data_IF_352756952557
#
_entry.id   IF_352756952557
#
_cell.length_a   1.000
_cell.length_b   1.000
_cell.length_c   1.000
_cell.angle_alpha   90.00
_cell.angle_beta   90.00
_cell.angle_gamma   90.00
#
_symmetry.space_group_name_H-M   'P 1'
#
loop_
_entity.id
_entity.type
_entity.pdbx_description
1 polymer ?
#
# COMPACT_ATOMS: atom_id res chain seq x y z
N UNK A 1 -18.44 1.01 1.19
CA UNK A 1 -17.02 1.04 1.14
C UNK A 1 -16.02 1.41 2.08
N UNK A 2 -16.60 2.32 3.15
CA UNK A 2 -15.66 2.73 3.87
C UNK A 2 -15.78 2.07 5.24
N UNK A 3 -14.19 1.64 6.27
CA UNK A 3 -14.22 1.22 7.33
C UNK A 3 -13.27 2.00 8.35
N UNK A 4 -14.01 2.31 9.03
CA UNK A 4 -13.49 2.87 10.22
C UNK A 4 -12.71 2.10 11.05
N UNK A 5 -11.51 1.38 10.58
CA UNK A 5 -10.67 0.73 11.51
C UNK A 5 -10.06 1.37 12.78
N UNK A 6 -9.14 2.34 12.49
CA UNK A 6 -8.66 3.13 13.94
C UNK A 6 -9.02 4.12 13.71
N UNK A 7 -8.97 5.27 15.25
CA UNK A 7 -9.54 6.14 15.58
C UNK A 7 -8.88 7.33 14.48
N UNK A 8 -8.15 7.05 13.65
CA UNK A 8 -7.47 8.47 13.07
C UNK A 8 -7.56 7.49 11.48
N UNK A 9 -7.82 6.81 11.70
CA UNK A 9 -7.91 6.00 9.74
C UNK A 9 -9.04 5.44 9.27
N UNK A 10 -9.46 6.08 8.51
CA UNK A 10 -10.46 5.29 7.53
C UNK A 10 -9.68 4.63 6.23
N UNK A 11 -10.61 3.11 5.72
CA UNK A 11 -9.82 2.57 4.57
C UNK A 11 -11.49 2.97 3.43
N UNK A 12 -10.52 3.46 2.34
CA UNK A 12 -11.61 3.57 1.57
C UNK A 12 -11.28 2.68 0.48
N UNK A 13 -12.71 2.05 -0.12
CA UNK A 13 -13.14 0.96 -0.99
C UNK A 13 -13.28 1.49 -2.28
N UNK A 14 -12.87 2.42 -3.29
CA UNK A 14 -13.47 2.84 -4.16
C UNK A 14 -13.61 1.92 -5.30
N UNK A 15 -15.18 1.95 -5.82
CA UNK A 15 -15.64 0.89 -6.47
C UNK A 15 -14.55 0.21 -8.01
N UNK A 16 -14.21 1.23 -8.65
CA UNK A 16 -13.46 1.34 -9.89
C UNK A 16 -11.89 0.73 -9.53
N UNK A 17 -11.58 0.64 -7.99
CA UNK A 17 -10.19 0.42 -7.78
C UNK A 17 -10.37 -1.16 -7.37
N UNK A 18 -11.94 -1.66 -7.09
CA UNK A 18 -11.83 -3.02 -6.91
C UNK A 18 -11.48 -4.58 -7.59
N UNK A 19 -11.08 -3.94 -8.47
CA UNK A 19 -9.88 -4.86 -9.61
C UNK A 19 -8.61 -5.02 -9.33
N UNK A 20 -7.66 -5.52 -9.92
CA UNK A 20 -6.51 -5.39 -9.88
C UNK A 20 -5.51 -6.13 -11.05
N UNK A 21 -4.68 -5.51 -11.66
CA UNK A 21 -3.73 -5.91 -12.24
C UNK A 21 -2.96 -7.21 -12.20
N UNK A 22 -2.33 -7.24 -10.68
CA UNK A 22 -1.41 -8.11 -10.23
C UNK A 22 -1.93 -9.42 -10.08
N UNK A 23 -3.02 -9.94 -9.74
CA UNK A 23 -3.54 -10.87 -9.34
C UNK A 23 -2.65 -11.89 -8.49
N UNK A 24 -2.19 -11.25 -6.97
CA UNK A 24 -1.49 -12.28 -6.70
C UNK A 24 -1.84 -13.70 -6.19
N UNK A 25 -1.22 -14.48 -6.24
CA UNK A 25 -1.65 -15.78 -5.53
C UNK A 25 -1.75 -15.77 -4.13
N UNK A 26 -1.17 -15.66 -3.44
CA UNK A 26 -1.14 -15.11 -2.18
C UNK A 26 -2.24 -14.24 -1.24
N UNK A 27 -2.95 -13.27 -2.27
CA UNK A 27 -3.95 -12.40 -2.04
C UNK A 27 -5.15 -12.45 -1.33
N UNK A 28 -5.09 -11.90 0.13
CA UNK A 28 -6.09 -12.21 1.25
C UNK A 28 -7.32 -11.64 0.66
N UNK A 29 -7.65 -10.79 -0.27
CA UNK A 29 -8.61 -10.21 -1.00
C UNK A 29 -9.12 -10.92 -2.11
N UNK A 30 -8.19 -11.77 -2.84
CA UNK A 30 -8.83 -12.49 -3.94
C UNK A 30 -10.11 -12.66 -4.35
N UNK A 31 -10.90 -13.33 -2.99
CA UNK A 31 -12.56 -13.61 -3.13
C UNK A 31 -13.29 -12.73 -3.43
N UNK A 32 -13.07 -11.21 -3.45
CA UNK A 32 -13.46 -10.31 -3.84
C UNK A 32 -13.42 -9.78 -5.37
N UNK A 33 -12.45 -10.23 -5.68
CA UNK A 33 -12.91 -9.74 -7.02
C UNK A 33 -13.58 -10.98 -8.33
N UNK A 34 -13.35 -12.37 -7.65
CA UNK A 34 -13.76 -13.40 -8.25
C UNK A 34 -15.29 -13.89 -8.47
N UNK A 35 -15.62 -12.81 -8.10
CA UNK A 35 -17.73 -13.45 -8.65
C UNK A 35 -17.82 -13.62 -7.21
N UNK A 36 -17.49 -13.52 -6.03
CA UNK A 36 -18.23 -13.48 -4.97
C UNK A 36 -19.26 -12.17 -4.50
N UNK A 37 -20.53 -12.11 -5.20
CA UNK A 37 -21.13 -10.62 -5.26
C UNK A 37 -21.35 -10.35 -3.65
N UNK A 38 -21.42 -11.28 -2.41
CA UNK A 38 -21.64 -11.01 -1.23
C UNK A 38 -20.30 -10.37 -0.35
N UNK A 39 -19.41 -10.50 -0.79
CA UNK A 39 -18.15 -10.14 -0.48
C UNK A 39 -17.39 -9.22 -1.12
N UNK A 40 -18.14 -8.32 -2.15
CA UNK A 40 -17.89 -6.99 -2.59
C UNK A 40 -18.49 -5.97 -1.57
N UNK A 41 -17.12 -5.18 -1.11
CA UNK A 41 -17.05 -4.02 -0.31
C UNK A 41 -16.54 -2.37 -1.26
N UNK A 42 -17.50 -2.07 -1.45
CA UNK A 42 -16.88 -1.12 -2.27
C UNK A 42 -17.87 0.03 -2.55
N UNK A 43 -17.39 1.42 -2.82
CA UNK A 43 -18.14 2.98 -2.94
C UNK A 43 -18.09 3.35 -4.01
N UNK A 44 -19.05 4.49 -4.72
CA UNK A 44 -18.83 5.42 -5.84
C UNK A 44 -18.70 6.84 -5.47
N UNK A 45 -19.44 7.13 -4.46
CA UNK A 45 -19.63 8.90 -4.41
C UNK A 45 -18.77 9.06 -3.23
N UNK A 46 -17.69 9.93 -3.73
CA UNK A 46 -16.75 10.51 -3.45
C UNK A 46 -17.10 11.42 -2.38
N UNK A 47 -18.14 11.89 -2.99
CA UNK A 47 -19.18 12.64 -1.49
C UNK A 47 -19.06 12.39 -0.03
N UNK A 48 -19.48 11.34 -0.43
CA UNK A 48 -19.91 10.44 0.97
C UNK A 48 -18.57 10.17 1.71
N UNK A 49 -17.51 9.96 1.00
CA UNK A 49 -15.93 10.24 1.63
C UNK A 49 -15.63 11.60 1.98
N UNK A 50 -15.65 12.53 1.87
CA UNK A 50 -15.90 13.73 1.92
C UNK A 50 -16.59 14.29 3.22
N UNK A 51 -17.49 13.66 3.33
CA UNK A 51 -18.84 14.13 4.31
C UNK A 51 -18.31 13.81 5.71
N UNK A 52 -18.24 12.29 5.42
CA UNK A 52 -17.90 11.31 6.74
C UNK A 52 -16.50 11.47 7.37
N UNK A 53 -15.81 12.27 6.30
CA UNK A 53 -14.13 13.09 6.83
C UNK A 53 -14.18 14.21 7.58
N UNK A 54 -15.57 14.87 7.23
CA UNK A 54 -16.08 16.25 7.60
C UNK A 54 -16.21 15.72 9.13
N UNK A 55 -17.41 14.50 9.45
CA UNK A 55 -18.28 14.77 10.29
C UNK A 55 -17.83 14.03 11.46
N UNK A 56 -16.60 13.68 11.26
CA UNK A 56 -15.51 12.63 12.42
C UNK A 56 -14.01 13.15 12.57
N UNK A 57 -14.38 14.39 13.36
CA UNK A 57 -12.58 15.21 13.18
C UNK A 57 -11.89 14.03 13.44
N UNK A 58 -11.97 13.09 14.41
CA UNK A 58 -10.69 12.36 14.59
C UNK A 58 -9.72 11.39 13.70
N UNK A 59 -10.34 11.57 12.60
CA UNK A 59 -10.22 11.00 11.20
C UNK A 59 -9.27 11.91 10.58
N UNK A 60 -7.96 11.36 10.71
CA UNK A 60 -6.75 12.77 10.23
C UNK A 60 -5.90 11.52 8.85
N UNK A 61 -6.77 10.28 8.70
CA UNK A 61 -5.57 9.49 7.29
C UNK A 61 -6.86 8.55 6.84
N UNK A 62 -6.56 9.15 5.18
CA UNK A 62 -6.91 7.72 4.49
C UNK A 62 -6.51 7.31 3.77
N UNK A 63 -6.73 5.54 3.76
CA UNK A 63 -6.28 4.75 3.27
C UNK A 63 -6.79 4.34 1.99
N UNK A 64 -6.62 4.74 0.75
CA UNK A 64 -7.00 4.12 -0.87
C UNK A 64 -6.70 3.01 -1.23
N UNK A 65 -7.54 1.79 -0.89
CA UNK A 65 -7.44 0.50 -0.82
C UNK A 65 -8.15 -0.13 -1.38
N UNK A 66 -8.22 -1.52 -1.32
CA UNK A 66 -8.96 -2.59 -2.20
C UNK A 66 -8.49 -3.64 -2.81
N UNK A 67 -8.78 -3.80 -4.72
CA UNK A 67 -7.76 -4.29 -5.34
C UNK A 67 -6.28 -3.58 -5.78
N UNK A 68 -6.39 -2.61 -6.41
CA UNK A 68 -5.40 -1.69 -6.67
C UNK A 68 -6.05 -0.65 -7.18
N UNK A 69 -5.77 0.73 -6.22
CA UNK A 69 -6.73 2.00 -6.79
C UNK A 69 -5.94 2.20 -7.95
N UNK A 70 -4.16 1.79 -7.93
CA UNK A 70 -3.95 2.50 -9.19
C UNK A 70 -4.15 1.41 -10.80
N UNK A 71 -5.17 0.83 -10.71
CA UNK A 71 -5.86 -0.28 -11.69
C UNK A 71 -7.35 1.17 -12.30
N UNK A 72 -7.72 2.39 -11.64
CA UNK A 72 -8.51 3.42 -12.24
C UNK A 72 -7.35 4.48 -13.45
N UNK A 73 -8.55 4.99 -13.74
CA UNK A 73 -8.05 5.85 -14.89
C UNK A 73 -7.91 7.11 -13.88
N UNK A 74 -6.58 7.75 -14.35
CA UNK A 74 -6.30 9.33 -14.00
C UNK A 74 -7.79 10.11 -13.40
N UNK A 75 -8.19 10.52 -14.26
CA UNK A 75 -10.15 11.40 -14.24
C UNK A 75 -10.63 10.75 -13.45
N UNK A 76 -10.70 9.01 -12.94
CA UNK A 76 -11.04 8.61 -12.06
C UNK A 76 -10.91 8.80 -10.51
N UNK A 77 -9.83 8.55 -10.55
CA UNK A 77 -9.10 8.50 -9.25
C UNK A 77 -8.78 10.05 -9.18
N UNK A 78 -8.64 10.77 -9.52
CA UNK A 78 -8.96 12.59 -9.46
C UNK A 78 -10.54 13.35 -8.87
N UNK A 79 -10.84 12.54 -9.41
CA UNK A 79 -12.63 12.91 -9.46
C UNK A 79 -12.76 12.98 -7.37
N UNK A 80 -12.35 11.63 -7.02
CA UNK A 80 -12.32 10.78 -5.06
C UNK A 80 -11.43 12.19 -4.73
N UNK A 81 -10.13 12.66 -5.19
CA UNK A 81 -9.42 13.45 -4.57
C UNK A 81 -10.12 15.03 -4.76
N UNK A 82 -10.67 15.41 -5.77
CA UNK A 82 -10.87 16.60 -6.18
C UNK A 82 -12.03 17.18 -4.89
N UNK A 83 -12.79 15.93 -4.61
CA UNK A 83 -13.96 16.41 -3.60
C UNK A 83 -13.31 16.03 -2.20
N UNK A 84 -12.38 15.51 -2.03
CA UNK A 84 -11.58 15.70 -0.62
C UNK A 84 -11.11 17.10 -0.56
N UNK A 85 -10.27 17.11 -1.33
CA UNK A 85 -9.76 18.95 -1.26
C UNK A 85 -10.33 20.24 -1.72
N UNK A 86 -11.43 20.11 -1.81
CA UNK A 86 -12.58 20.46 -2.13
C UNK A 86 -13.55 21.02 -0.60
N UNK A 87 -13.62 19.54 -0.35
CA UNK A 87 -14.42 19.81 1.19
C UNK A 87 -13.37 20.67 2.03
N UNK A 88 -12.08 20.84 1.65
CA UNK A 88 -10.75 21.52 2.80
C UNK A 88 -11.12 21.10 4.37
N UNK A 89 -10.86 19.94 4.30
CA UNK A 89 -10.85 19.39 5.79
C UNK A 89 -10.21 19.62 6.49
N UNK A 90 -10.12 20.30 7.94
CA UNK A 90 -9.22 20.32 8.23
C UNK A 90 -8.24 19.89 8.99
N UNK A 91 -8.78 18.68 9.60
CA UNK A 91 -7.98 17.45 10.38
C UNK A 91 -7.62 15.95 8.79
N UNK A 92 -7.68 16.28 7.84
CA UNK A 92 -7.21 15.30 6.86
C UNK A 92 -6.09 15.70 7.17
N UNK A 93 -4.76 15.14 6.93
CA UNK A 93 -3.39 15.12 7.25
C UNK A 93 -2.61 14.28 6.22
N UNK A 94 -3.19 12.95 6.14
CA UNK A 94 -2.26 12.27 5.36
C UNK A 94 -3.37 11.49 3.93
N UNK A 95 -3.02 10.84 3.03
CA UNK A 95 -3.62 10.11 1.94
C UNK A 95 -3.04 9.33 1.37
N UNK A 96 -3.29 8.09 2.02
CA UNK A 96 -2.41 6.97 1.43
C UNK A 96 -2.92 5.87 0.29
N UNK A 97 -1.98 5.67 -0.87
CA UNK A 97 -2.46 4.87 -1.80
C UNK A 97 -1.49 3.80 -1.41
N UNK A 98 -2.59 2.22 -1.58
CA UNK A 98 -2.11 1.07 -1.53
C UNK A 98 -2.08 0.28 -3.17
N UNK A 99 -0.83 -0.20 -3.31
CA UNK A 99 -0.69 -0.45 -4.44
C UNK A 99 0.72 -1.69 -4.53
N UNK A 100 0.30 -2.26 -5.94
CA UNK A 100 1.61 -2.96 -6.32
C UNK A 100 1.94 -2.50 -7.91
N UNK A 101 1.68 -1.21 -8.53
CA UNK A 101 1.77 -0.75 -9.71
C UNK A 101 3.27 -0.37 -9.85
N UNK A 102 4.10 -0.34 -9.05
CA UNK A 102 5.27 0.10 -9.30
C UNK A 102 5.47 -1.48 -9.40
N UNK A 103 5.69 -2.59 -8.90
CA UNK A 103 6.33 -3.68 -9.33
C UNK A 103 5.83 -4.45 -10.53
N UNK A 104 4.74 -4.06 -10.66
CA UNK A 104 3.66 -5.54 -11.68
C UNK A 104 3.26 -4.09 -13.15
N UNK A 105 3.13 -2.59 -12.74
CA UNK A 105 2.85 -2.16 -14.03
C UNK A 105 3.52 -0.51 -13.67
N UNK A 106 4.62 -0.03 -13.84
CA UNK A 106 5.44 0.85 -13.98
C UNK A 106 4.86 1.90 -14.74
N UNK A 107 4.82 1.19 -15.70
CA UNK A 107 4.35 2.31 -16.83
C UNK A 107 3.11 3.33 -16.60
N UNK A 108 1.91 3.07 -15.85
CA UNK A 108 1.37 3.80 -15.26
C UNK A 108 1.44 4.74 -14.84
N UNK A 109 3.04 5.36 -14.51
CA UNK A 109 3.10 7.11 -13.97
C UNK A 109 4.02 7.02 -15.36
N UNK A 110 4.84 6.05 -15.98
CA UNK A 110 6.04 6.35 -16.93
C UNK A 110 5.17 6.89 -18.38
N UNK A 111 4.46 6.11 -19.11
CA UNK A 111 3.79 6.12 -20.10
C UNK A 111 2.43 5.70 -20.52
N UNK A 112 1.83 5.59 -19.66
CA UNK A 112 0.30 5.06 -19.74
C UNK A 112 -0.05 6.96 -20.56
N UNK A 113 -1.08 6.45 -21.08
CA UNK A 113 -2.22 8.11 -21.71
C UNK A 113 -2.47 8.95 -20.30
N UNK A 114 -2.87 8.55 -19.08
CA UNK A 114 -3.26 8.85 -18.28
C UNK A 114 -1.98 9.39 -17.20
N UNK A 115 -0.95 9.11 -17.62
CA UNK A 115 0.27 9.25 -16.48
C UNK A 115 0.44 10.49 -16.08
N UNK A 116 0.91 11.45 -16.97
CA UNK A 116 1.48 12.96 -16.53
C UNK A 116 -0.04 13.02 -15.43
N UNK A 117 -1.50 12.86 -15.79
CA UNK A 117 -2.55 13.11 -14.88
C UNK A 117 -2.48 12.33 -13.91
N UNK A 118 -2.10 11.24 -13.60
CA UNK A 118 -2.05 10.99 -12.25
C UNK A 118 -1.11 11.28 -11.43
N UNK A 119 0.31 11.91 -11.77
CA UNK A 119 1.16 12.73 -11.25
C UNK A 119 0.47 13.73 -10.71
N UNK A 120 -0.01 14.86 -11.55
CA UNK A 120 -0.64 15.79 -11.32
C UNK A 120 -1.38 15.43 -10.03
N UNK A 121 -2.42 14.80 -10.61
CA UNK A 121 -3.35 14.76 -8.88
C UNK A 121 -2.67 14.55 -7.82
N UNK A 122 -1.20 13.73 -7.92
CA UNK A 122 -0.31 13.55 -6.61
C UNK A 122 0.16 14.79 -5.81
N UNK A 123 0.74 15.59 -7.05
CA UNK A 123 1.29 17.22 -6.48
C UNK A 123 0.13 17.42 -5.99
N UNK A 124 -1.32 17.55 -6.41
CA UNK A 124 -2.32 18.21 -5.91
C UNK A 124 -2.50 18.20 -4.27
N UNK A 125 -2.25 17.25 -4.13
CA UNK A 125 -2.31 16.74 -2.56
C UNK A 125 -1.31 17.12 -2.05
N UNK A 126 -0.25 16.84 -2.44
CA UNK A 126 1.24 17.58 -1.76
C UNK A 126 1.32 18.78 -1.24
N UNK A 127 1.01 19.54 -2.41
CA UNK A 127 0.32 21.44 -3.06
C UNK A 127 -0.77 21.94 -1.69
N UNK A 128 -0.93 20.89 -1.83
CA UNK A 128 -2.69 21.43 -0.79
C UNK A 128 -1.80 21.42 1.03
N UNK A 129 -0.54 20.44 0.94
CA UNK A 129 -0.14 20.73 2.60
C UNK A 129 -0.19 18.98 3.28
N UNK A 130 -1.01 18.33 2.15
CA UNK A 130 -1.20 17.17 2.59
C UNK A 130 -0.23 15.99 2.53
N UNK A 131 -0.14 15.37 3.88
CA UNK A 131 1.09 14.03 3.15
C UNK A 131 0.10 12.96 2.45
N UNK A 132 1.41 12.64 0.99
CA UNK A 132 0.91 11.58 0.50
C UNK A 132 1.99 10.65 0.67
N UNK A 133 1.37 9.27 0.72
CA UNK A 133 2.10 8.13 1.42
C UNK A 133 1.36 6.71 0.22
N UNK A 134 2.81 6.60 -0.89
CA UNK A 134 2.16 5.76 -1.43
C UNK A 134 2.67 4.33 -1.33
N UNK A 135 1.64 3.28 -0.51
CA UNK A 135 1.70 2.22 0.36
C UNK A 135 2.11 0.97 -0.97
N UNK A 136 3.28 0.79 -1.37
CA UNK A 136 3.74 0.22 -2.12
C UNK A 136 4.54 -0.97 -1.73
N UNK A 137 3.71 -2.12 -2.56
CA UNK A 137 4.07 -3.77 -2.10
C UNK A 137 4.90 -4.28 -2.95
N UNK A 138 6.84 -4.63 -2.61
CA UNK A 138 6.63 -5.48 -3.34
C UNK A 138 7.55 -6.69 -2.71
N UNK A 139 7.30 -7.97 -2.61
CA UNK A 139 7.70 -9.20 -2.35
C UNK A 139 9.07 -9.84 -2.57
N UNK A 140 9.53 -8.85 -3.80
CA UNK A 140 11.75 -9.22 -3.91
C UNK A 140 11.93 -8.44 -4.31
N UNK A 141 13.16 -8.44 -3.82
CA UNK A 141 14.55 -7.73 -4.23
C UNK A 141 14.80 -7.64 -5.82
N UNK A 142 14.04 -8.69 -7.01
CA UNK A 142 14.04 -8.96 -8.35
C UNK A 142 12.63 -7.59 -9.03
N UNK A 143 12.17 -7.48 -8.09
CA UNK A 143 10.55 -6.40 -8.40
C UNK A 143 11.38 -5.47 -9.08
N UNK A 144 12.47 -5.02 -7.91
CA UNK A 144 13.18 -3.40 -7.71
C UNK A 144 14.37 -3.18 -8.82
N UNK A 145 15.02 -4.38 -9.53
CA UNK A 145 16.04 -4.14 -10.19
C UNK A 145 16.17 -3.80 -12.15
N UNK A 146 15.05 -3.63 -11.97
CA UNK A 146 14.00 -2.87 -13.75
C UNK A 146 14.25 -1.67 -13.93
N UNK A 147 15.09 -1.01 -14.51
CA UNK A 147 14.97 0.41 -14.94
C UNK A 147 13.71 1.01 -14.70
N UNK A 148 12.35 0.59 -15.27
CA UNK A 148 11.20 1.11 -15.42
C UNK A 148 10.92 1.57 -13.83
N UNK A 149 11.30 0.02 -13.58
CA UNK A 149 10.73 0.42 -11.83
C UNK A 149 11.31 1.77 -10.87
N UNK A 150 12.70 1.32 -11.33
CA UNK A 150 13.37 2.62 -10.89
C UNK A 150 13.20 4.01 -11.33
N UNK A 151 12.69 3.95 -12.56
CA UNK A 151 12.25 5.17 -13.14
C UNK A 151 10.71 5.86 -12.73
N UNK A 152 9.86 4.51 -12.16
CA UNK A 152 8.70 5.36 -11.57
C UNK A 152 8.77 5.55 -10.10
N UNK A 153 9.36 5.01 -9.53
CA UNK A 153 9.55 5.34 -8.15
C UNK A 153 10.50 6.90 -7.94
N UNK A 154 11.36 7.25 -8.93
CA UNK A 154 11.58 8.76 -8.87
C UNK A 154 10.83 9.48 -9.46
N UNK A 155 10.09 9.35 -10.24
CA UNK A 155 8.64 9.88 -10.93
C UNK A 155 7.63 10.29 -9.67
N UNK A 156 7.25 9.10 -9.21
CA UNK A 156 6.49 9.13 -7.63
C UNK A 156 6.95 10.64 -7.10
N UNK A 157 8.24 10.14 -6.35
CA UNK A 157 8.89 10.86 -5.15
C UNK A 157 9.07 12.38 -5.87
N UNK A 158 9.12 12.82 -6.92
CA UNK A 158 9.58 14.03 -7.34
C UNK A 158 8.16 15.21 -7.38
N UNK A 159 6.54 14.24 -7.44
CA UNK A 159 5.49 14.66 -6.92
C UNK A 159 5.71 15.12 -5.47
N UNK A 160 6.51 14.92 -4.38
CA UNK A 160 6.40 14.90 -2.60
C UNK A 160 5.89 13.84 -2.38
N UNK A 161 5.09 12.75 -3.06
CA UNK A 161 4.92 11.80 -2.06
C UNK A 161 6.15 11.22 -1.92
N UNK A 162 5.68 10.35 -0.34
CA UNK A 162 6.37 9.49 0.11
C UNK A 162 6.12 7.71 -0.16
N UNK A 163 6.99 7.19 -0.62
CA UNK A 163 7.33 5.88 -0.84
C UNK A 163 6.98 5.14 0.50
N UNK A 164 6.54 4.77 0.56
CA UNK A 164 6.54 3.23 1.93
C UNK A 164 6.24 2.27 1.68
N UNK A 165 7.51 1.03 1.75
CA UNK A 165 7.45 -0.49 0.86
C UNK A 165 7.00 -1.25 2.09
N UNK A 166 5.81 -2.33 1.85
CA UNK A 166 5.47 -3.57 2.36
C UNK A 166 5.14 -4.88 1.51
N UNK A 167 5.44 -5.93 2.02
CA UNK A 167 5.20 -7.21 1.84
C UNK A 167 4.82 -8.55 2.71
N UNK A 168 4.20 -9.83 2.58
CA UNK A 168 3.91 -10.67 3.28
C UNK A 168 5.22 -11.41 3.79
N UNK A 169 5.47 -11.89 4.16
CA UNK A 169 6.91 -13.28 4.44
C UNK A 169 5.82 -13.86 3.87
N UNK A 170 6.40 -14.53 3.07
CA UNK A 170 5.77 -15.95 2.11
C UNK A 170 6.94 -17.23 2.49
N UNK A 171 6.58 -18.35 2.29
CA UNK A 171 7.54 -19.65 2.02
C UNK A 171 7.43 -19.62 0.71
N UNK A 172 8.54 -20.12 -0.07
CA UNK A 172 8.48 -20.51 -1.72
C UNK A 172 9.05 -19.21 -2.17
N UNK A 173 8.78 -18.01 -1.47
CA UNK A 173 9.38 -16.23 -2.49
C UNK A 173 10.17 -15.43 -2.01
N UNK A 174 9.71 -15.63 -0.41
CA UNK A 174 11.02 -14.60 0.30
C UNK A 174 11.18 -15.32 1.95
N UNK A 175 11.07 -16.41 1.84
CA UNK A 175 11.28 -16.99 3.65
C UNK A 175 12.87 -16.96 3.65
N UNK A 176 13.50 -16.27 3.34
CA UNK A 176 15.05 -15.81 3.27
C UNK A 176 15.23 -14.44 4.15
N UNK A 177 16.26 -14.24 5.56
CA UNK A 177 16.73 -12.87 5.41
C UNK A 177 17.73 -12.28 5.02
N UNK A 178 18.72 -13.08 4.35
CA UNK A 178 19.72 -11.83 3.35
C UNK A 178 18.78 -11.44 2.37
N UNK A 179 17.69 -12.33 1.52
CA UNK A 179 17.18 -11.36 0.87
C UNK A 179 16.23 -10.59 1.24
N UNK A 180 15.60 -10.21 1.97
CA UNK A 180 14.95 -9.57 3.16
C UNK A 180 15.86 -7.76 3.45
N UNK A 181 16.78 -8.20 3.94
CA UNK A 181 17.72 -7.28 4.27
C UNK A 181 18.56 -7.01 2.54
N UNK A 182 18.51 -7.18 1.84
CA UNK A 182 19.10 -6.80 0.25
C UNK A 182 17.70 -6.02 -0.19
N UNK A 183 16.61 -6.30 -0.16
CA UNK A 183 15.89 -5.49 -0.51
C UNK A 183 15.42 -4.34 0.36
N UNK A 184 15.39 -4.37 1.80
CA UNK A 184 15.06 -3.00 2.38
C UNK A 184 16.48 -2.28 2.19
N UNK A 185 17.54 -2.94 2.03
CA UNK A 185 18.84 -1.62 1.75
C UNK A 185 18.34 -0.70 0.01
N UNK A 186 18.27 -1.78 -0.66
CA UNK A 186 17.47 -1.60 -2.38
C UNK A 186 16.76 -0.55 -1.33
N UNK A 187 15.76 -0.90 -1.31
CA UNK A 187 14.43 0.07 -0.98
C UNK A 187 14.99 2.03 -0.39
N UNK A 188 16.18 1.60 0.85
CA UNK A 188 16.58 2.60 0.91
C UNK A 188 17.43 3.29 -0.35
N UNK A 189 18.24 2.54 -1.06
CA UNK A 189 18.60 3.35 -2.06
C UNK A 189 18.18 3.66 -2.84
N UNK A 190 16.30 3.67 -3.06
CA UNK A 190 15.65 3.90 -3.89
C UNK A 190 14.89 5.38 -3.31
N UNK A 191 15.43 5.51 -2.07
CA UNK A 191 14.52 6.81 -1.36
C UNK A 191 13.40 6.12 -1.15
N UNK A 192 12.53 5.17 -0.71
CA UNK A 192 11.29 4.41 -0.33
C UNK A 192 11.95 3.76 1.33
N UNK A 193 11.10 3.98 2.03
CA UNK A 193 11.07 3.94 3.57
C UNK A 193 10.50 2.57 3.80
N UNK A 194 11.04 1.39 3.87
CA UNK A 194 10.71 -0.02 4.21
C UNK A 194 9.85 0.24 5.68
N UNK A 195 8.45 -0.35 5.65
CA UNK A 195 7.28 0.00 6.80
C UNK A 195 7.13 -1.58 7.35
N UNK A 196 6.66 -2.11 6.54
CA UNK A 196 5.90 -3.41 7.68
C UNK A 196 6.58 -4.89 6.36
N UNK A 197 7.07 -5.86 7.53
CA UNK A 197 7.12 -7.35 7.29
C UNK A 197 5.35 -7.90 7.55
N UNK A 198 4.51 -8.57 6.96
CA UNK A 198 3.55 -9.07 7.61
C UNK A 198 3.83 -10.24 7.59
N UNK A 199 2.77 -11.19 8.53
CA UNK A 199 3.00 -12.79 7.96
C UNK A 199 1.13 -12.46 7.38
N UNK A 200 1.38 -14.14 6.75
CA UNK A 200 0.48 -14.20 6.08
C UNK A 200 -0.82 -14.57 6.50
N UNK A 201 -2.19 -13.88 6.03
CA UNK A 201 -3.50 -14.21 6.95
C UNK A 201 -4.04 -15.47 6.84
N UNK A 202 -4.64 -15.75 7.68
CA UNK A 202 -5.66 -17.39 7.52
C UNK A 202 -6.95 -17.15 6.39
N UNK A 203 -6.45 -16.52 5.30
CA UNK A 203 -7.39 -16.88 4.21
C UNK A 203 -6.67 -16.75 3.01
N UNK A 204 -7.18 -17.35 1.72
CA UNK A 204 -6.71 -17.85 0.74
C UNK A 204 -5.63 -19.24 0.66
N UNK A 205 -4.74 -19.16 -0.06
CA UNK A 205 -3.52 -20.02 0.04
C UNK A 205 -2.50 -20.01 1.41
N UNK A 206 -2.86 -19.60 2.89
CA UNK A 206 -1.72 -19.51 3.52
C UNK A 206 -1.44 -20.66 4.02
N UNK A 207 -1.68 -21.95 3.89
CA UNK A 207 -0.99 -23.16 3.98
C UNK A 207 0.07 -23.13 3.25
N UNK A 208 0.12 -22.88 1.90
CA UNK A 208 1.16 -22.80 0.80
C UNK A 208 1.81 -21.79 1.50
N UNK A 209 1.56 -20.72 1.63
CA UNK A 209 2.47 -19.76 1.71
C UNK A 209 3.01 -19.22 3.27
N UNK A 210 2.17 -19.45 4.31
CA UNK A 210 2.60 -19.16 5.62
C UNK A 210 3.90 -19.58 6.43
N UNK A 211 4.58 -19.19 7.04
CA UNK A 211 5.77 -19.13 7.73
C UNK A 211 5.42 -19.68 9.05
N UNK A 212 6.11 -20.77 9.97
CA UNK A 212 5.76 -20.37 10.96
C UNK A 212 6.19 -19.13 12.12
N UNK A 213 5.43 -18.88 12.73
CA UNK A 213 6.31 -17.85 13.63
C UNK A 213 7.38 -17.58 14.28
N UNK A 214 7.86 -18.37 14.50
CA UNK A 214 9.00 -18.70 15.57
C UNK A 214 10.08 -18.44 14.04
N UNK A 215 9.96 -19.15 13.12
CA UNK A 215 10.75 -18.82 11.78
C UNK A 215 10.45 -17.46 10.94
N UNK A 216 9.18 -16.87 11.31
CA UNK A 216 9.09 -15.30 10.53
C UNK A 216 10.60 -14.13 11.92
N UNK A 217 9.88 -14.77 12.84
CA UNK A 217 10.77 -13.61 14.05
C UNK A 217 12.31 -14.09 13.62
N UNK A 218 12.94 -15.54 13.57
CA UNK A 218 14.17 -15.64 13.33
C UNK A 218 14.72 -14.50 11.54
N UNK A 219 13.72 -14.74 10.98
CA UNK A 219 13.95 -13.96 9.24
C UNK A 219 13.89 -12.62 9.59
N UNK A 220 13.19 -12.14 10.32
CA UNK A 220 13.06 -10.59 10.88
C UNK A 220 14.00 -10.28 11.42
N UNK A 221 14.79 -10.75 12.14
CA UNK A 221 15.61 -10.55 13.49
C UNK A 221 16.99 -10.57 12.57
N UNK A 222 17.66 -12.03 12.28
CA UNK A 222 18.66 -11.53 11.06
C UNK A 222 18.79 -10.65 10.31
N UNK A 223 17.95 -10.90 9.47
CA UNK A 223 17.47 -9.12 8.63
C UNK A 223 17.71 -8.24 8.38
N UNK A 224 17.39 -7.69 9.98
CA UNK A 224 17.38 -6.40 10.79
C UNK A 224 18.45 -5.99 11.10
N UNK A 225 19.17 -6.98 11.31
CA UNK A 225 20.57 -7.28 12.28
C UNK A 225 22.39 -6.58 10.90
N UNK A 226 21.57 -7.11 9.85
CA UNK A 226 22.11 -6.71 8.33
C UNK A 226 22.23 -5.27 7.98
N UNK A 227 21.26 -4.45 8.24
CA UNK A 227 20.62 -3.38 7.63
C UNK A 227 21.08 -2.16 8.36
N UNK A 228 20.99 -0.96 7.54
CA UNK A 228 21.24 0.62 8.36
C UNK A 228 20.22 0.64 9.15
N UNK A 229 20.73 1.96 10.42
CA UNK A 229 19.40 2.56 10.86
C UNK A 229 18.40 3.20 10.38
N UNK A 230 18.13 3.96 8.94
CA UNK A 230 17.21 4.15 7.96
C UNK A 230 15.79 2.83 7.66
N UNK A 231 16.83 1.51 7.14
CA UNK A 231 15.70 0.56 7.31
C UNK A 231 15.36 -0.43 8.10
N UNK A 232 15.86 -0.27 9.59
CA UNK A 232 15.59 -0.63 10.38
C UNK A 232 13.90 0.38 11.10
N UNK A 233 13.76 1.32 10.31
CA UNK A 233 11.99 1.58 10.42
C UNK A 233 11.23 0.56 10.14
N UNK A 234 11.16 -0.39 9.70
CA UNK A 234 10.14 -1.63 9.39
C UNK A 234 9.69 -2.07 10.31
N UNK A 235 8.52 -2.41 10.64
CA UNK A 235 8.17 -2.96 11.72
C UNK A 235 7.97 -4.52 11.23
N UNK A 236 8.28 -5.70 11.89
CA UNK A 236 7.56 -6.91 11.61
C UNK A 236 8.05 -7.68 12.68
N UNK A 237 7.97 -8.78 12.21
CA UNK A 237 6.64 -9.69 11.69
C UNK A 237 5.58 -9.22 11.99
N UNK A 238 4.22 -8.84 11.40
CA UNK A 238 3.21 -8.14 12.00
C UNK A 238 1.90 -8.82 11.28
N UNK A 239 0.83 -8.73 12.33
CA UNK A 239 -0.60 -9.56 11.77
C UNK A 239 -1.67 -8.84 12.06
N UNK A 240 -2.53 -8.50 11.40
CA UNK A 240 -3.99 -8.34 11.57
C UNK A 240 -4.55 -9.07 12.67
N UNK A 241 -5.19 -8.90 13.41
CA UNK A 241 -6.08 -9.18 14.51
C UNK A 241 -7.46 -8.37 14.85
N UNK A 242 -7.78 -9.42 15.31
CA UNK A 242 -9.26 -8.55 15.55
C UNK A 242 -9.67 -7.14 16.42
N UNK A 243 -8.72 -7.10 17.74
CA UNK A 243 -7.89 -5.98 18.18
C UNK A 243 -6.98 -5.11 17.54
N UNK A 244 -6.82 -5.15 16.76
CA UNK A 244 -5.79 -4.14 15.90
C UNK A 244 -4.26 -5.25 15.38
N UNK A 245 -3.47 -4.65 15.18
CA UNK A 245 -1.98 -5.00 14.35
C UNK A 245 -1.30 -5.82 15.70
N UNK A 246 -1.07 -7.08 16.00
CA UNK A 246 -0.06 -7.85 16.22
C UNK A 246 1.37 -7.98 16.07
N UNK A 247 2.45 -7.21 16.48
CA UNK A 247 3.77 -7.30 16.11
C UNK A 247 4.36 -8.76 16.81
N UNK A 248 5.18 -9.53 16.66
CA UNK A 248 5.90 -10.38 17.13
C UNK A 248 7.34 -10.22 17.54
N UNK A 249 7.40 -9.77 18.94
CA UNK A 249 8.94 -9.62 19.38
C UNK A 249 9.11 -10.79 19.70
N UNK A 250 9.10 -11.90 19.87
CA UNK A 250 10.21 -12.86 20.36
C UNK A 250 9.35 -13.98 21.67
#
# INVERSE_FOLDING_TARGET
GMQHKYNETVLFFPSQGQTCHAYCTFCFRWPQFVGMDEMKFAMKEGEALSQYVTEHPEVSDILFTGGDPMIMKASLFGAYIDKLLDADVPNLKTIRIGTKALSYWPYKVLTDKDAEETLDTFRRITDKGIHLSIMAHFNHLVEMKTGSVKAAIKKMRETGAQIRTQSPLLTHINDDANMWAQMWQKQVELGCVPYYMFVVRDTGAQHYFGVPLVRAHQIFKTAIEQVSGLARTVRGPSMSATPGKVQIDG
#
